data_IF_234598809521
#
_entry.id   IF_234598809521
#
_cell.length_a   1.000
_cell.length_b   1.000
_cell.length_c   1.000
_cell.angle_alpha   90.00
_cell.angle_beta   90.00
_cell.angle_gamma   90.00
#
_symmetry.space_group_name_H-M   'P 1'
#
loop_
_entity.id
_entity.type
_entity.pdbx_description
1 polymer ?
#
# COMPACT_ATOMS: atom_id res chain seq x y z
N UNK A 1 -31.11 -0.69 8.49
CA UNK A 1 -30.62 -1.76 9.71
C UNK A 1 -29.43 -1.92 9.73
N UNK A 2 -28.89 -2.25 11.37
CA UNK A 2 -27.78 -2.28 11.28
C UNK A 2 -27.57 -3.62 11.73
N UNK A 3 -26.41 -4.51 11.50
CA UNK A 3 -26.65 -5.62 10.78
C UNK A 3 -24.84 -5.78 12.03
N UNK A 4 -24.98 -7.06 12.64
CA UNK A 4 -23.72 -7.66 13.25
C UNK A 4 -22.72 -8.56 12.21
N UNK A 5 -21.44 -8.99 12.11
CA UNK A 5 -21.11 -9.84 11.49
C UNK A 5 -19.64 -10.15 12.24
N UNK A 6 -19.13 -11.53 11.90
CA UNK A 6 -18.08 -11.55 12.16
C UNK A 6 -17.09 -12.58 11.07
N UNK A 7 -15.99 -11.70 10.96
CA UNK A 7 -14.61 -12.72 9.93
C UNK A 7 -14.13 -13.10 10.88
N UNK A 8 -13.61 -14.50 10.45
CA UNK A 8 -12.37 -15.13 11.53
C UNK A 8 -11.11 -15.35 10.37
N UNK A 9 -10.11 -15.35 10.45
CA UNK A 9 -8.44 -15.01 10.22
C UNK A 9 -8.05 -17.10 10.36
N UNK A 10 -8.71 -17.23 9.44
CA UNK A 10 -8.35 -19.12 10.29
C UNK A 10 -6.76 -19.52 9.46
N UNK A 11 -6.53 -19.14 8.24
CA UNK A 11 -5.57 -19.45 7.65
C UNK A 11 -4.00 -18.69 7.46
N UNK A 12 -3.71 -17.29 8.08
CA UNK A 12 -3.32 -16.51 8.57
C UNK A 12 -3.08 -16.09 9.49
N UNK A 13 -1.78 -15.86 9.90
CA UNK A 13 -1.48 -14.73 11.53
C UNK A 13 -2.42 -13.38 11.06
N UNK A 14 -3.26 -12.93 12.41
CA UNK A 14 -3.79 -11.40 12.31
C UNK A 14 -2.56 -10.79 12.21
N UNK A 15 -1.27 -10.79 12.64
CA UNK A 15 -0.17 -10.13 13.05
C UNK A 15 0.46 -9.33 11.50
N UNK A 16 0.23 -10.59 10.46
CA UNK A 16 0.46 -10.52 9.21
C UNK A 16 -0.18 -9.11 8.02
N UNK A 17 -1.60 -9.30 8.74
CA UNK A 17 -2.80 -8.30 8.04
C UNK A 17 -2.94 -7.05 8.26
N UNK A 18 -2.75 -6.93 10.08
CA UNK A 18 -2.93 -5.57 10.80
C UNK A 18 -2.06 -5.72 11.13
N UNK A 19 -0.78 -5.47 10.93
CA UNK A 19 0.57 -5.07 11.01
C UNK A 19 0.61 -4.95 12.25
N UNK A 20 2.21 -4.18 12.88
CA UNK A 20 2.61 -4.29 13.97
C UNK A 20 1.74 -2.96 14.38
N UNK A 21 1.40 -3.37 15.57
CA UNK A 21 -0.12 -2.68 16.74
C UNK A 21 -0.91 -2.25 15.72
N UNK A 22 -1.31 -3.30 15.01
CA UNK A 22 -2.77 -2.75 14.13
C UNK A 22 -2.81 -1.60 13.03
N UNK A 23 -1.59 -0.82 13.13
CA UNK A 23 -1.74 0.34 11.82
C UNK A 23 -2.38 0.02 10.71
N UNK A 24 -2.17 -1.38 10.22
CA UNK A 24 -2.69 -1.52 8.85
C UNK A 24 -4.36 -2.22 9.05
N UNK A 25 -4.99 -2.35 9.91
CA UNK A 25 -6.30 -2.18 10.07
C UNK A 25 -6.80 -1.27 10.40
N UNK A 26 -6.21 0.05 11.42
CA UNK A 26 -6.42 1.25 11.79
C UNK A 26 -6.29 1.71 10.13
N UNK A 27 -5.48 2.08 9.52
CA UNK A 27 -5.52 2.48 8.25
C UNK A 27 -6.75 1.95 7.66
N UNK A 28 -7.08 0.79 7.02
CA UNK A 28 -7.88 0.26 6.89
C UNK A 28 -9.47 0.39 6.89
N UNK A 29 -9.45 0.45 8.59
CA UNK A 29 -10.74 0.86 9.04
C UNK A 29 -10.72 2.65 8.92
N UNK A 30 -9.83 3.22 8.63
CA UNK A 30 -10.11 5.05 8.27
C UNK A 30 -11.05 5.00 7.26
N UNK A 31 -11.32 4.57 6.19
CA UNK A 31 -12.09 4.47 5.09
C UNK A 31 -13.21 4.21 4.92
N UNK A 32 -13.98 3.60 6.34
CA UNK A 32 -15.07 3.45 6.68
C UNK A 32 -15.82 4.03 8.22
N UNK A 33 -16.19 5.02 7.72
CA UNK A 33 -16.77 5.84 8.65
C UNK A 33 -18.23 5.48 9.40
N UNK A 34 -19.05 4.40 9.02
CA UNK A 34 -20.06 4.00 9.25
C UNK A 34 -20.05 3.10 9.47
N UNK A 35 -19.25 2.19 10.13
CA UNK A 35 -18.81 0.74 9.86
C UNK A 35 -17.82 0.99 11.37
N UNK A 36 -18.81 0.04 12.61
CA UNK A 36 -18.40 -0.18 13.95
C UNK A 36 -17.04 -1.18 13.67
N UNK A 37 -15.80 -1.07 14.07
CA UNK A 37 -14.99 -2.27 13.65
C UNK A 37 -13.90 -2.85 14.89
N UNK A 38 -13.96 -4.17 15.45
CA UNK A 38 -13.43 -4.54 16.86
C UNK A 38 -12.42 -5.37 16.58
N UNK A 39 -11.51 -5.93 16.64
CA UNK A 39 -10.02 -7.15 15.95
C UNK A 39 -10.32 -7.63 17.50
N UNK A 40 -10.32 -8.50 17.48
CA UNK A 40 -9.68 -9.42 18.65
C UNK A 40 -9.36 -10.84 18.45
N UNK A 41 -8.00 -11.27 19.17
CA UNK A 41 -7.06 -12.10 18.15
C UNK A 41 -7.08 -12.41 16.85
N UNK A 42 -7.74 -13.51 16.30
CA UNK A 42 -7.88 -13.69 15.08
C UNK A 42 -9.18 -13.53 14.13
N UNK A 43 -10.29 -12.86 15.05
CA UNK A 43 -11.79 -12.31 14.34
C UNK A 43 -11.98 -10.68 14.45
N UNK A 44 -12.36 -10.52 13.30
CA UNK A 44 -12.91 -8.83 13.56
C UNK A 44 -14.13 -8.75 13.25
N UNK A 45 -14.91 -8.54 14.18
CA UNK A 45 -16.37 -7.79 14.49
C UNK A 45 -16.66 -6.32 13.86
N UNK A 46 -17.96 -6.69 13.32
CA UNK A 46 -18.12 -5.55 12.29
C UNK A 46 -19.82 -5.50 12.83
N UNK A 47 -20.18 -3.97 13.18
CA UNK A 47 -21.31 -3.30 13.12
C UNK A 47 -21.69 -2.37 12.43
N UNK A 48 -22.94 -2.36 11.56
CA UNK A 48 -23.08 -1.27 10.78
C UNK A 48 -24.15 -1.46 9.48
N UNK A 49 -24.32 -0.66 8.86
CA UNK A 49 -25.15 -1.39 7.22
C UNK A 49 -24.77 -2.37 6.60
N UNK A 50 -25.81 -2.81 5.86
CA UNK A 50 -25.36 -4.53 5.34
C UNK A 50 -24.32 -3.94 4.40
N UNK A 51 -24.48 -2.47 3.35
CA UNK A 51 -23.76 -2.11 2.62
C UNK A 51 -22.41 -2.08 2.53
N UNK A 52 -22.18 -1.62 3.90
CA UNK A 52 -20.79 -1.19 4.39
C UNK A 52 -19.93 -2.18 5.29
N UNK A 53 -20.47 -3.49 5.31
CA UNK A 53 -20.35 -4.46 5.73
C UNK A 53 -20.12 -5.28 4.34
N UNK A 54 -20.68 -5.24 3.45
CA UNK A 54 -20.22 -5.85 2.03
C UNK A 54 -19.04 -5.83 1.53
N UNK A 55 -19.11 -3.84 1.76
CA UNK A 55 -18.25 -3.66 0.48
C UNK A 55 -16.50 -3.84 1.70
N UNK A 56 -16.65 -3.97 3.05
CA UNK A 56 -15.70 -3.95 3.76
C UNK A 56 -15.26 -5.43 3.61
N UNK A 57 -16.34 -6.31 3.56
CA UNK A 57 -15.74 -7.66 3.20
C UNK A 57 -14.69 -8.10 1.46
N UNK A 58 -15.66 -7.38 0.79
CA UNK A 58 -15.03 -7.15 -0.60
C UNK A 58 -13.56 -6.76 -0.86
N UNK A 59 -13.38 -5.74 0.20
CA UNK A 59 -11.81 -5.06 0.15
C UNK A 59 -11.50 -5.66 1.03
N UNK A 60 -11.58 -6.28 1.82
CA UNK A 60 -10.79 -7.20 3.09
C UNK A 60 -9.68 -8.47 2.48
N UNK A 61 -11.00 -8.89 1.57
CA UNK A 61 -10.68 -9.90 0.77
C UNK A 61 -9.33 -9.47 0.06
N UNK A 62 -9.77 -8.38 -0.73
CA UNK A 62 -8.39 -7.47 -1.62
C UNK A 62 -7.16 -7.81 -0.96
N UNK A 63 -6.95 -7.02 0.35
CA UNK A 63 -6.18 -6.87 1.30
C UNK A 63 -5.18 -8.69 1.55
N UNK A 64 -6.40 -9.36 2.04
CA UNK A 64 -6.05 -11.06 2.03
C UNK A 64 -5.45 -11.47 1.33
N UNK A 65 -5.70 -11.27 -0.08
CA UNK A 65 -5.11 -11.67 -1.48
C UNK A 65 -3.76 -11.00 -1.81
N UNK A 66 -3.09 -9.94 -1.58
CA UNK A 66 -2.28 -9.03 -1.57
C UNK A 66 -1.19 -9.74 -0.60
N UNK A 67 -1.40 -10.01 0.50
CA UNK A 67 -0.69 -10.60 1.76
C UNK A 67 -0.05 -11.92 1.14
N UNK A 68 -1.03 -12.58 0.43
CA UNK A 68 -0.62 -13.46 0.33
C UNK A 68 0.56 -13.46 -1.75
N UNK A 69 0.45 -12.93 -1.78
CA UNK A 69 1.59 -12.11 -3.25
C UNK A 69 2.70 -11.61 -2.40
N UNK A 70 2.47 -10.96 -1.26
CA UNK A 70 3.37 -9.84 -0.75
C UNK A 70 4.65 -10.33 1.00
N UNK A 71 5.39 -10.46 0.93
CA UNK A 71 5.63 -10.96 2.38
C UNK A 71 5.31 -10.23 3.42
N UNK A 72 5.30 -8.30 3.23
CA UNK A 72 4.55 -7.55 3.92
C UNK A 72 3.38 -6.50 3.62
N UNK A 73 2.51 -6.32 4.25
CA UNK A 73 1.82 -4.96 3.82
C UNK A 73 1.95 -3.67 4.51
N UNK A 74 1.68 -2.56 3.47
CA UNK A 74 1.87 -1.62 3.81
C UNK A 74 1.12 -0.76 3.59
N UNK A 75 0.52 0.44 4.76
CA UNK A 75 -0.67 1.82 4.36
C UNK A 75 -0.91 1.52 2.83
N UNK A 76 0.49 1.93 2.02
CA UNK A 76 0.21 2.18 0.75
C UNK A 76 -0.87 0.91 0.22
N UNK A 77 -0.49 -0.64 0.80
CA UNK A 77 -1.52 -1.58 -0.29
C UNK A 77 -2.95 -1.46 0.18
N UNK A 78 -3.35 -0.74 1.70
CA UNK A 78 -4.31 -0.02 1.77
C UNK A 78 -5.11 1.23 1.13
N UNK A 79 -4.05 2.14 0.87
CA UNK A 79 -4.37 3.02 0.07
C UNK A 79 -5.06 3.03 -1.70
N UNK A 80 -4.05 1.97 -1.86
CA UNK A 80 -4.08 1.24 -3.68
C UNK A 80 -5.54 0.41 -3.50
N UNK A 81 -6.06 -0.18 -2.87
CA UNK A 81 -7.59 -1.20 -2.70
C UNK A 81 -8.37 0.16 -2.69
N UNK A 82 -8.48 1.23 -1.94
CA UNK A 82 -9.95 2.10 -1.97
C UNK A 82 -9.78 3.17 -3.04
N UNK A 83 -8.48 4.04 -3.14
CA UNK A 83 -8.27 4.65 -4.60
C UNK A 83 -8.09 4.32 -5.90
N UNK A 84 -7.81 2.76 -6.10
CA UNK A 84 -8.81 2.14 -7.02
C UNK A 84 -7.39 2.87 -8.07
N UNK A 85 -8.51 2.95 -9.13
CA UNK A 85 -8.02 3.80 -10.89
C UNK A 85 -7.34 4.95 -10.55
N UNK A 86 -7.41 6.21 -9.48
CA UNK A 86 -7.47 7.35 -9.31
C UNK A 86 -6.47 7.68 -7.85
N UNK A 87 -6.01 6.57 -7.61
CA UNK A 87 -4.70 6.56 -6.21
C UNK A 87 -3.90 7.42 -7.10
N UNK A 88 -3.42 8.71 -6.31
CA UNK A 88 -2.06 9.36 -6.73
C UNK A 88 -0.84 8.52 -6.59
N UNK A 89 -0.62 7.01 -5.84
CA UNK A 89 -0.13 6.24 -5.54
C UNK A 89 -0.37 5.02 -6.67
N UNK A 90 -1.24 5.05 -7.45
CA UNK A 90 -1.36 3.73 -8.75
C UNK A 90 -0.53 4.39 -9.96
N UNK A 91 0.38 3.30 -9.80
CA UNK A 91 1.28 3.31 -10.67
C UNK A 91 0.85 2.59 -12.11
N UNK A 92 -0.52 3.02 -12.83
CA UNK A 92 -1.24 3.03 -13.75
C UNK A 92 -0.54 3.82 -14.79
N UNK A 93 0.08 2.82 -15.82
CA UNK A 93 0.80 3.63 -16.97
C UNK A 93 -0.02 4.89 -17.55
N UNK A 94 -0.60 5.22 -17.20
CA UNK A 94 -1.11 6.54 -18.00
C UNK A 94 -0.72 7.84 -17.00
N UNK A 95 1.03 7.60 -16.96
CA UNK A 95 1.83 8.54 -16.43
C UNK A 95 1.39 10.31 -15.89
N UNK A 96 1.44 9.94 -14.54
CA UNK A 96 2.24 11.08 -13.92
C UNK A 96 2.43 10.52 -12.17
N UNK A 97 2.67 9.99 -12.01
CA UNK A 97 2.60 9.01 -10.89
C UNK A 97 3.84 10.53 -9.88
N UNK A 98 3.70 10.83 -8.69
CA UNK A 98 4.28 11.03 -8.21
C UNK A 98 4.69 10.10 -7.06
N UNK A 99 6.31 10.22 -7.18
CA UNK A 99 7.10 9.26 -6.19
C UNK A 99 6.92 9.61 -4.84
N UNK A 100 7.88 11.36 -4.71
CA UNK A 100 7.95 11.23 -3.48
C UNK A 100 7.74 12.90 -3.63
N UNK A 101 7.64 13.87 -3.11
CA UNK A 101 7.93 15.42 -2.65
C UNK A 101 9.10 15.83 -2.08
N UNK A 102 10.23 16.85 -3.03
CA UNK A 102 11.27 16.91 -2.46
C UNK A 102 11.11 18.05 -1.36
N UNK A 103 12.47 18.75 -1.00
CA UNK A 103 11.88 19.23 0.41
C UNK A 103 11.41 20.59 0.17
N UNK A 104 11.41 21.55 -1.23
CA UNK A 104 11.21 22.63 -1.45
C UNK A 104 9.20 22.21 -2.00
N UNK A 105 8.82 20.90 -1.71
CA UNK A 105 7.55 20.59 -2.23
C UNK A 105 7.10 20.01 -3.76
N UNK A 106 8.02 20.32 -4.19
CA UNK A 106 8.35 20.06 -5.83
C UNK A 106 7.70 18.53 -6.14
N UNK A 107 6.92 17.67 -7.00
CA UNK A 107 6.86 16.35 -7.05
C UNK A 107 7.77 15.78 -7.90
N UNK A 108 8.12 14.94 -7.29
CA UNK A 108 9.62 14.07 -8.08
C UNK A 108 8.60 12.99 -8.74
N UNK A 109 8.79 12.73 -9.99
CA UNK A 109 7.64 11.96 -10.79
C UNK A 109 8.67 11.13 -11.62
N UNK A 110 8.06 9.83 -12.47
CA UNK A 110 8.97 9.28 -13.26
C UNK A 110 8.35 9.50 -14.55
N UNK A 111 9.17 9.92 -15.56
CA UNK A 111 9.11 10.96 -16.90
C UNK A 111 9.06 10.61 -18.10
N UNK A 112 9.30 9.18 -17.76
CA UNK A 112 9.53 8.41 -19.28
C UNK A 112 9.59 7.00 -18.77
N UNK A 113 8.77 5.98 -19.99
CA UNK A 113 8.31 4.09 -20.04
C UNK A 113 9.35 3.83 -19.10
N UNK A 114 10.80 3.70 -19.31
CA UNK A 114 11.40 2.94 -18.31
C UNK A 114 11.62 3.24 -17.23
N UNK A 115 11.48 4.42 -16.69
CA UNK A 115 11.69 4.94 -15.26
C UNK A 115 10.48 4.69 -14.62
N UNK A 116 9.15 4.30 -15.47
CA UNK A 116 7.93 4.16 -14.85
C UNK A 116 8.35 2.18 -15.12
N UNK A 117 8.80 1.55 -15.36
CA UNK A 117 9.08 0.29 -15.66
C UNK A 117 10.03 -0.04 -14.14
N UNK A 118 10.85 0.84 -13.95
CA UNK A 118 12.04 0.76 -12.83
C UNK A 118 11.16 0.99 -11.37
N UNK A 119 10.17 2.03 -11.30
CA UNK A 119 9.06 1.79 -10.17
C UNK A 119 8.33 1.02 -9.71
N UNK A 120 7.09 0.65 -10.86
CA UNK A 120 7.08 -0.78 -10.58
C UNK A 120 7.68 -1.69 -10.49
N UNK A 121 8.76 -2.03 -11.35
CA UNK A 121 9.80 -3.25 -10.76
C UNK A 121 9.97 -3.40 -9.05
N UNK A 122 10.29 -2.29 -8.69
CA UNK A 122 10.42 -2.12 -7.12
C UNK A 122 9.23 -2.18 -6.39
N UNK A 123 7.83 -2.12 -6.72
CA UNK A 123 6.90 -2.70 -5.90
C UNK A 123 6.64 -3.91 -5.97
N UNK A 124 7.08 -4.81 -7.29
CA UNK A 124 7.06 -6.35 -7.36
C UNK A 124 8.58 -6.83 -7.13
N UNK A 125 9.07 -6.81 -6.58
CA UNK A 125 10.66 -7.37 -6.38
C UNK A 125 11.11 -6.41 -4.69
N UNK A 126 11.97 -7.76 -4.35
CA UNK A 126 13.12 -7.28 -3.09
C UNK A 126 13.97 -6.72 -3.94
N UNK A 127 14.62 -7.04 -4.73
CA UNK A 127 15.76 -6.58 -5.66
C UNK A 127 15.72 -6.23 -7.32
N UNK A 128 16.17 -4.89 -7.53
CA UNK A 128 15.96 -4.42 -9.09
C UNK A 128 17.23 -3.94 -8.94
N UNK A 129 17.74 -4.47 -10.70
CA UNK A 129 18.54 -4.06 -11.60
C UNK A 129 18.26 -3.03 -12.32
N UNK A 130 18.70 -1.69 -11.98
CA UNK A 130 18.92 -1.02 -13.29
C UNK A 130 19.64 -0.47 -14.35
N UNK A 131 19.44 -1.31 -15.45
CA UNK A 131 21.07 -0.77 -16.50
C UNK A 131 20.67 0.02 -17.40
N UNK A 132 20.97 0.65 -18.18
CA UNK A 132 21.15 1.59 -19.04
C UNK A 132 22.34 2.70 -19.15
N UNK A 133 21.95 3.96 -20.36
CA UNK A 133 22.99 5.06 -20.36
C UNK A 133 23.14 5.67 -19.21
N UNK A 134 24.40 6.52 -19.10
CA UNK A 134 24.12 7.48 -18.30
C UNK A 134 23.21 8.87 -18.51
N UNK A 135 23.06 9.60 -17.56
CA UNK A 135 21.96 10.56 -17.37
C UNK A 135 20.44 10.36 -17.78
N UNK A 136 19.99 9.10 -17.78
CA UNK A 136 18.52 8.40 -17.25
C UNK A 136 17.78 8.53 -16.37
N UNK A 137 18.15 9.09 -15.62
CA UNK A 137 18.19 9.41 -14.44
C UNK A 137 17.79 7.98 -13.36
N UNK A 138 18.21 6.87 -13.84
CA UNK A 138 18.26 5.62 -13.06
C UNK A 138 18.79 5.82 -10.90
N UNK A 139 19.87 6.23 -11.04
CA UNK A 139 19.86 6.96 -9.44
C UNK A 139 19.22 7.92 -8.73
N UNK A 140 18.42 8.63 -9.75
CA UNK A 140 17.67 9.73 -9.16
C UNK A 140 16.55 9.28 -8.61
N UNK A 141 16.04 8.05 -9.37
CA UNK A 141 14.34 7.43 -9.33
C UNK A 141 14.88 6.10 -8.19
N UNK A 142 16.05 5.88 -8.39
CA UNK A 142 16.21 4.66 -7.41
C UNK A 142 15.98 5.20 -5.97
N UNK A 143 17.05 6.65 -5.78
CA UNK A 143 17.09 7.39 -4.61
C UNK A 143 15.30 7.85 -3.98
N UNK A 144 14.91 8.52 -5.21
CA UNK A 144 13.51 8.82 -5.14
C UNK A 144 12.46 7.62 -4.24
N UNK A 145 12.66 6.76 -4.89
CA UNK A 145 12.18 5.51 -4.11
C UNK A 145 12.40 5.31 -2.86
N UNK A 146 14.01 5.06 -2.63
CA UNK A 146 14.21 4.92 -1.23
C UNK A 146 13.66 6.03 -0.07
N UNK A 147 13.88 7.16 -0.42
CA UNK A 147 13.33 8.01 0.29
C UNK A 147 11.76 7.98 1.06
N UNK A 148 11.18 8.11 -0.57
CA UNK A 148 10.03 7.68 -0.46
C UNK A 148 9.62 6.22 0.79
N UNK A 149 10.30 5.01 0.56
CA UNK A 149 10.16 3.96 1.58
C UNK A 149 10.62 4.32 3.03
N UNK A 150 11.45 5.05 3.15
CA UNK A 150 11.98 5.91 4.40
C UNK A 150 10.63 6.63 4.96
N UNK A 151 10.13 7.80 4.41
CA UNK A 151 9.22 9.13 4.65
C UNK A 151 8.30 8.07 5.24
N UNK A 152 7.41 7.33 4.35
CA UNK A 152 6.09 6.08 4.67
C UNK A 152 7.34 5.07 6.11
N UNK A 153 7.90 5.03 6.48
CA UNK A 153 8.56 3.87 7.84
C UNK A 153 8.82 2.64 7.04
N UNK A 154 8.69 2.27 5.78
CA UNK A 154 8.78 0.74 5.09
C UNK A 154 10.23 0.28 5.79
N UNK A 155 11.09 1.03 5.82
CA UNK A 155 12.47 1.25 5.93
C UNK A 155 13.63 2.10 7.16
N UNK A 156 14.28 1.35 7.49
CA UNK A 156 14.77 2.47 8.57
C UNK A 156 15.76 3.04 8.57
N UNK A 157 16.41 3.01 7.26
CA UNK A 157 17.05 3.65 6.70
C UNK A 157 18.30 3.59 5.45
N UNK A 158 18.53 4.32 4.58
CA UNK A 158 19.01 4.06 3.36
C UNK A 158 20.76 3.94 3.57
N UNK A 159 21.30 2.95 2.61
CA UNK A 159 22.58 2.69 2.31
C UNK A 159 22.65 3.12 1.03
N UNK A 160 24.12 3.77 0.84
CA UNK A 160 24.43 4.20 -0.52
C UNK A 160 25.72 3.70 -0.21
N UNK A 161 26.09 3.19 -1.48
CA UNK A 161 27.64 2.61 -1.50
C UNK A 161 28.35 3.33 -3.08
#
# INVERSE_FOLDING_TARGET
MIMKKTITLDAIDPIEIFGVGNKILEEFCSYFHGLKVVARGNEIHLEGKENDIQEFNQKFAELVDRRMHKMNLTAFDVEDIFDGENSPNNFRLNGEAIIVHSTEGKPIKARNKTQQEMVKAYFENDLVFAVGPAGTGKTYIAIALAVRALKNREIKRIILT
#
